data_IF_111508174110
#
_entry.id   IF_111508174110
#
_cell.length_a   1.000
_cell.length_b   1.000
_cell.length_c   1.000
_cell.angle_alpha   90.00
_cell.angle_beta   90.00
_cell.angle_gamma   90.00
#
_symmetry.space_group_name_H-M   'P 1'
#
loop_
_entity.id
_entity.type
_entity.pdbx_description
1 polymer ?
#
# COMPACT_ATOMS: atom_id res chain seq x y z
N UNK A 1 1.56 10.11 17.73
CA UNK A 1 1.51 10.53 16.31
C UNK A 1 1.29 11.37 16.44
N UNK A 2 1.46 12.45 15.34
CA UNK A 2 0.86 13.56 14.94
C UNK A 2 0.38 13.29 13.24
N UNK A 3 0.03 12.34 12.85
CA UNK A 3 -0.48 11.67 11.17
C UNK A 3 -1.68 12.62 10.86
N UNK A 4 -1.98 12.73 9.34
CA UNK A 4 -3.26 13.02 9.37
C UNK A 4 -3.24 11.26 8.14
N UNK A 5 -4.28 10.58 8.68
CA UNK A 5 -4.75 8.86 8.21
C UNK A 5 -5.85 8.75 7.42
N UNK A 6 -5.97 8.88 5.86
CA UNK A 6 -7.44 8.16 5.15
C UNK A 6 -6.78 7.68 4.08
N UNK A 7 -7.99 7.19 3.34
CA UNK A 7 -8.45 6.69 2.19
C UNK A 7 -8.43 7.76 1.11
N UNK A 8 -7.97 7.30 -0.45
CA UNK A 8 -8.35 7.84 -1.44
C UNK A 8 -8.07 7.04 -2.49
N UNK A 9 -9.22 7.26 -3.90
CA UNK A 9 -9.08 6.06 -5.03
C UNK A 9 -7.89 6.14 -5.49
N UNK A 10 -7.49 4.65 -5.61
CA UNK A 10 -5.88 4.38 -6.33
C UNK A 10 -6.31 4.86 -8.27
N UNK A 11 -5.45 5.54 -8.54
CA UNK A 11 -4.99 6.37 -9.87
C UNK A 11 -4.55 4.69 -10.80
N UNK A 12 -4.28 3.99 -10.29
CA UNK A 12 -4.05 2.36 -11.39
C UNK A 12 -4.93 1.64 -10.98
N UNK A 13 -5.55 1.27 -10.17
CA UNK A 13 -6.70 0.13 -10.56
C UNK A 13 -8.04 0.54 -9.64
N UNK A 14 -8.47 1.54 -9.79
CA UNK A 14 -10.08 1.98 -8.86
C UNK A 14 -10.12 1.61 -7.36
N UNK A 15 -9.45 1.06 -7.05
CA UNK A 15 -9.52 0.64 -5.10
C UNK A 15 -9.13 1.56 -4.54
N UNK A 16 -9.03 1.15 -3.43
CA UNK A 16 -8.25 2.61 -2.29
C UNK A 16 -6.93 2.35 -1.62
N UNK A 17 -6.59 2.93 -1.94
CA UNK A 17 -5.16 3.55 -1.60
C UNK A 17 -5.68 4.39 -0.09
N UNK A 18 -4.67 4.10 1.32
CA UNK A 18 -4.42 4.29 2.06
C UNK A 18 -3.23 5.62 1.96
N UNK A 19 -3.66 7.01 3.11
CA UNK A 19 -2.37 7.75 2.56
C UNK A 19 -2.00 7.85 4.16
N UNK A 20 -0.80 8.22 4.89
CA UNK A 20 -0.23 8.50 5.91
C UNK A 20 0.16 10.19 5.68
N UNK A 21 0.09 10.87 6.40
CA UNK A 21 0.47 12.08 6.51
C UNK A 21 1.21 12.79 7.56
N UNK A 22 2.53 12.37 7.69
CA UNK A 22 3.36 12.96 9.30
C UNK A 22 3.35 14.68 9.23
N UNK A 23 2.41 15.30 10.13
CA UNK A 23 2.76 16.40 10.46
C UNK A 23 3.78 16.94 10.83
N UNK A 24 4.60 16.63 11.30
CA UNK A 24 6.02 16.87 11.68
C UNK A 24 7.04 17.08 10.62
N UNK A 25 7.15 15.69 9.87
CA UNK A 25 8.48 15.65 8.75
C UNK A 25 7.51 16.19 7.50
N UNK A 26 6.17 16.89 7.17
CA UNK A 26 5.79 16.79 6.41
C UNK A 26 5.44 15.98 5.36
N UNK A 27 6.19 14.50 5.57
CA UNK A 27 6.42 13.35 4.44
C UNK A 27 4.87 12.37 4.08
N UNK A 28 4.54 12.41 3.15
CA UNK A 28 3.51 11.25 2.59
C UNK A 28 3.78 10.03 1.90
N UNK A 29 2.81 8.85 3.06
CA UNK A 29 3.48 7.63 1.94
C UNK A 29 1.49 7.35 1.90
N UNK A 30 2.07 6.55 0.43
CA UNK A 30 0.92 6.15 0.02
C UNK A 30 0.71 4.66 -0.13
N UNK A 31 0.04 3.74 -0.38
CA UNK A 31 -0.01 2.54 -0.88
C UNK A 31 -1.50 1.91 -0.98
N UNK A 32 -1.55 1.54 -2.30
CA UNK A 32 -3.11 0.77 -2.48
C UNK A 32 -2.85 -0.87 -2.23
N UNK A 33 -4.30 -1.06 -1.83
CA UNK A 33 -4.67 -2.20 -1.05
C UNK A 33 -4.92 -3.23 -2.20
N UNK A 34 -4.68 -3.52 -3.05
CA UNK A 34 -5.15 -3.96 -4.15
C UNK A 34 -3.92 -4.27 -5.21
N UNK A 35 -3.45 -2.90 -5.82
CA UNK A 35 -2.36 -3.33 -7.19
C UNK A 35 -1.20 -3.50 -6.54
N UNK A 36 -0.85 -2.68 -4.88
CA UNK A 36 0.19 -2.30 -4.79
C UNK A 36 1.03 -1.21 -4.94
N UNK A 37 0.09 -0.44 -5.68
CA UNK A 37 0.99 0.98 -6.36
C UNK A 37 1.03 1.65 -5.07
N UNK A 38 2.29 2.41 -4.89
CA UNK A 38 2.87 3.08 -3.81
C UNK A 38 3.39 4.20 -4.17
N UNK A 39 3.33 5.56 -3.47
CA UNK A 39 3.95 7.10 -4.13
C UNK A 39 4.77 7.51 -2.69
N UNK A 40 5.38 7.97 -2.35
CA UNK A 40 6.15 8.56 -1.42
C UNK A 40 6.49 10.12 -2.05
N UNK A 41 6.70 10.99 -0.68
CA UNK A 41 6.96 12.24 -0.62
C UNK A 41 7.81 12.27 0.23
N UNK A 42 8.96 12.60 0.23
CA UNK A 42 9.99 12.73 1.41
C UNK A 42 11.08 14.22 1.08
N UNK A 43 10.63 14.51 2.07
CA UNK A 43 11.26 16.45 2.14
C UNK A 43 12.62 16.30 2.07
N UNK A 44 13.81 16.75 1.11
CA UNK A 44 14.97 16.85 0.95
C UNK A 44 15.60 17.42 2.51
N UNK A 45 16.57 17.33 2.72
CA UNK A 45 17.76 17.94 4.13
C UNK A 45 18.55 18.27 3.46
N UNK A 46 19.10 19.11 3.85
CA UNK A 46 21.05 19.19 4.16
C UNK A 46 21.25 18.36 5.46
N UNK A 47 22.85 18.26 5.88
CA UNK A 47 23.49 17.89 6.04
C UNK A 47 23.11 17.69 7.45
N UNK A 48 22.92 19.54 8.00
CA UNK A 48 22.92 19.71 9.64
C UNK A 48 21.22 18.88 9.49
N UNK A 49 20.30 18.25 8.73
CA UNK A 49 18.87 17.98 8.95
C UNK A 49 17.42 18.69 8.82
N UNK A 50 18.15 20.00 8.58
CA UNK A 50 16.89 21.46 8.21
C UNK A 50 16.44 21.21 6.06
N UNK A 51 15.04 21.28 6.18
CA UNK A 51 14.32 21.58 4.99
C UNK A 51 15.54 22.11 3.60
N UNK A 52 15.63 21.69 2.59
CA UNK A 52 15.91 22.32 1.67
C UNK A 52 14.97 22.83 1.05
N UNK A 53 15.23 24.00 0.56
CA UNK A 53 14.14 24.95 -0.12
C UNK A 53 14.67 25.70 -1.51
N UNK A 54 13.96 25.74 -2.03
CA UNK A 54 13.62 26.48 -3.65
C UNK A 54 14.35 27.85 -3.48
N UNK A 55 14.83 28.87 -4.09
CA UNK A 55 15.34 30.02 -4.85
C UNK A 55 13.59 30.94 -4.14
N UNK A 56 12.61 30.53 -4.21
CA UNK A 56 11.14 31.16 -3.77
C UNK A 56 10.97 30.78 -2.26
N UNK A 57 11.92 30.16 -1.50
CA UNK A 57 11.45 29.55 -0.10
C UNK A 57 10.66 28.30 0.15
N UNK A 58 10.14 27.66 -1.15
CA UNK A 58 9.55 26.58 -1.19
C UNK A 58 10.15 25.17 -0.70
N UNK A 59 9.42 24.21 -0.70
CA UNK A 59 10.19 23.33 0.49
C UNK A 59 10.96 22.13 -1.11
N UNK A 60 12.33 21.41 -1.28
CA UNK A 60 12.42 20.34 -2.19
C UNK A 60 11.87 19.49 -1.51
N UNK A 61 11.18 18.52 -2.29
CA UNK A 61 10.63 16.99 -2.34
C UNK A 61 11.07 16.14 -3.27
N UNK A 62 11.46 14.91 -2.78
CA UNK A 62 11.71 13.76 -3.29
C UNK A 62 10.56 13.07 -3.57
N UNK A 63 10.40 12.79 -4.64
CA UNK A 63 8.71 12.00 -5.33
C UNK A 63 9.19 10.72 -6.14
N UNK A 64 8.97 9.65 -5.13
CA UNK A 64 8.74 8.66 -5.91
C UNK A 64 7.35 7.60 -6.30
N UNK A 65 6.92 6.82 -7.11
CA UNK A 65 6.82 6.15 -7.62
C UNK A 65 6.93 4.55 -7.68
N UNK A 66 6.27 3.88 -7.02
CA UNK A 66 6.38 2.04 -7.42
C UNK A 66 5.34 1.21 -7.92
N UNK A 67 5.77 0.83 -9.46
CA UNK A 67 4.61 0.07 -9.55
C UNK A 67 4.39 -1.25 -8.94
N UNK A 68 3.48 -1.62 -8.62
CA UNK A 68 2.74 -2.46 -7.93
C UNK A 68 2.36 -3.68 -8.63
N UNK A 69 3.30 -4.82 -8.51
CA UNK A 69 2.34 -6.21 -8.80
C UNK A 69 1.31 -7.15 -7.95
N UNK A 70 0.71 -6.58 -6.87
CA UNK A 70 -0.17 -7.02 -6.32
C UNK A 70 0.25 -7.05 -4.66
N UNK A 71 -0.56 -7.23 -3.80
CA UNK A 71 -0.89 -7.13 -2.23
C UNK A 71 -0.76 -8.63 -1.67
N UNK A 72 -0.21 -8.86 -0.67
CA UNK A 72 -0.51 -9.49 0.24
C UNK A 72 -0.82 -9.34 1.60
N UNK A 73 -1.58 -9.55 2.41
CA UNK A 73 -1.82 -9.27 3.55
C UNK A 73 -2.40 -10.24 4.87
N UNK A 74 -0.85 -10.33 5.58
CA UNK A 74 -0.95 -11.61 6.51
C UNK A 74 -1.55 -10.65 7.45
N UNK A 75 -2.97 -11.18 8.32
CA UNK A 75 -3.55 -10.49 9.42
C UNK A 75 -3.37 -12.14 10.42
N UNK A 76 -2.85 -12.21 11.58
CA UNK A 76 -2.77 -12.93 12.62
C UNK A 76 -3.92 -12.65 12.92
N UNK A 77 -4.33 -14.00 14.38
CA UNK A 77 -5.14 -13.55 15.22
C UNK A 77 -5.12 -12.92 16.27
N UNK A 78 -3.84 -12.90 16.51
CA UNK A 78 -3.17 -12.11 17.65
C UNK A 78 -3.43 -10.31 17.41
N UNK A 79 -3.82 -9.99 16.06
CA UNK A 79 -4.00 -8.62 15.80
C UNK A 79 -3.60 -7.74 14.86
N UNK A 80 -2.09 -7.57 14.51
CA UNK A 80 -1.14 -6.78 14.22
C UNK A 80 -0.86 -7.29 12.76
N UNK A 81 -1.65 -7.21 11.81
CA UNK A 81 -1.15 -6.87 10.21
C UNK A 81 -0.23 -6.45 9.98
N UNK A 82 0.25 -7.59 8.78
CA UNK A 82 1.07 -6.91 7.64
C UNK A 82 1.07 -6.83 6.36
N UNK A 83 1.24 -5.99 5.93
CA UNK A 83 0.68 -5.46 4.55
C UNK A 83 1.96 -5.30 3.50
N UNK A 84 2.12 -6.53 2.72
CA UNK A 84 3.07 -6.06 1.85
C UNK A 84 2.51 -6.55 0.69
N UNK A 85 3.63 -4.68 -0.38
CA UNK A 85 3.80 -4.56 -1.88
C UNK A 85 4.33 -5.49 -2.68
N UNK A 86 3.93 -6.11 -3.45
CA UNK A 86 4.98 -6.54 -4.46
C UNK A 86 5.06 -5.92 -5.57
N UNK A 87 7.17 -5.54 -5.38
CA UNK A 87 7.40 -5.20 -6.60
C UNK A 87 7.60 -5.69 -7.84
N UNK A 88 7.73 -6.89 -8.16
CA UNK A 88 7.39 -7.49 -9.01
C UNK A 88 6.71 -9.19 -9.11
N UNK A 89 6.25 -10.07 -10.70
CA UNK A 89 5.93 -11.09 -9.92
C UNK A 89 6.50 -11.69 -9.56
N UNK A 90 5.80 -13.03 -8.68
CA UNK A 90 6.16 -13.92 -8.23
C UNK A 90 5.88 -14.95 -9.07
N UNK A 91 7.08 -15.68 -8.80
CA UNK A 91 7.75 -17.26 -9.59
C UNK A 91 6.67 -18.30 -8.57
N UNK A 92 6.66 -19.68 -8.92
CA UNK A 92 5.79 -20.31 -8.69
C UNK A 92 6.19 -20.78 -7.66
N UNK A 93 7.41 -20.97 -7.03
CA UNK A 93 8.14 -21.34 -5.76
C UNK A 93 7.60 -19.79 -4.34
N UNK A 94 7.39 -18.78 -4.83
CA UNK A 94 7.41 -17.66 -4.09
C UNK A 94 5.57 -17.46 -3.69
N UNK A 95 4.82 -17.96 -4.78
CA UNK A 95 3.60 -18.30 -4.52
C UNK A 95 3.47 -19.18 -3.90
N UNK A 96 3.62 -20.38 -3.93
CA UNK A 96 3.93 -21.90 -2.96
C UNK A 96 4.12 -20.80 -1.23
N UNK A 97 4.84 -20.44 -1.14
CA UNK A 97 5.17 -19.58 0.16
C UNK A 97 4.53 -18.95 0.48
N UNK A 98 3.63 -17.92 -0.45
CA UNK A 98 2.40 -16.94 0.24
C UNK A 98 1.47 -17.81 0.76
N UNK A 99 1.16 -18.77 0.17
CA UNK A 99 0.34 -19.46 -0.04
C UNK A 99 -0.20 -20.01 1.37
N UNK A 100 1.30 -20.78 1.53
CA UNK A 100 1.73 -21.72 2.75
C UNK A 100 1.74 -20.70 4.10
N UNK A 101 2.22 -19.27 3.99
CA UNK A 101 2.05 -18.36 5.16
C UNK A 101 0.64 -17.84 5.33
N UNK A 102 0.15 -17.78 4.62
CA UNK A 102 -1.58 -17.55 4.77
C UNK A 102 -2.32 -18.38 4.62
N UNK A 103 -2.25 -19.85 4.68
CA UNK A 103 -2.98 -20.97 5.29
C UNK A 103 -2.58 -21.29 6.96
N UNK A 104 -1.76 -20.95 7.38
CA UNK A 104 -1.59 -21.24 8.70
C UNK A 104 -2.62 -20.78 9.60
N UNK A 105 -2.55 -21.94 10.46
CA UNK A 105 -3.42 -21.59 11.57
C UNK A 105 -4.20 -20.47 12.05
N UNK A 106 -2.71 -19.50 12.32
CA UNK A 106 -2.71 -18.59 13.30
C UNK A 106 -3.24 -17.06 12.34
N UNK A 107 -3.80 -17.80 10.92
CA UNK A 107 -3.94 -16.70 9.97
C UNK A 107 -5.43 -15.99 10.22
N UNK A 108 -5.75 -15.35 10.68
CA UNK A 108 -7.20 -14.52 10.57
C UNK A 108 -7.77 -14.40 8.92
N UNK A 109 -9.00 -14.62 8.89
CA UNK A 109 -9.66 -14.39 7.72
C UNK A 109 -9.91 -12.98 7.00
N UNK A 110 -9.59 -12.22 7.31
CA UNK A 110 -8.83 -10.90 6.25
C UNK A 110 -7.54 -10.97 6.26
N UNK A 111 -7.19 -12.25 6.03
CA UNK A 111 -5.97 -12.53 5.24
C UNK A 111 -6.07 -12.41 3.60
N UNK A 112 -5.58 -11.78 2.66
CA UNK A 112 -5.55 -12.11 1.67
C UNK A 112 -4.05 -11.92 0.76
N UNK A 113 -3.99 -12.46 -0.96
CA UNK A 113 -3.11 -12.38 -1.71
C UNK A 113 -3.95 -11.80 -2.84
N UNK A 114 -3.38 -10.65 -3.22
CA UNK A 114 -3.97 -10.50 -4.53
C UNK A 114 -2.96 -10.00 -5.90
N UNK A 115 -2.80 -10.96 -6.84
CA UNK A 115 -1.86 -10.47 -7.98
C UNK A 115 -2.49 -9.27 -8.73
N UNK A 116 -1.18 -8.42 -9.05
CA UNK A 116 -1.89 -7.57 -10.54
C UNK A 116 -0.87 -7.25 -11.53
N UNK A 117 -1.45 -7.39 -12.72
CA UNK A 117 -0.33 -7.29 -13.77
C UNK A 117 -0.68 -5.68 -14.53
N UNK A 118 0.41 -5.20 -13.73
CA UNK A 118 0.06 -3.50 -14.67
C UNK A 118 -0.20 -3.49 -16.12
N UNK A 119 0.90 -4.07 -17.11
CA UNK A 119 0.23 -4.15 -18.52
C UNK A 119 -1.35 -3.80 -18.78
N UNK A 120 -1.99 -5.15 -18.32
CA UNK A 120 -3.18 -5.02 -18.63
C UNK A 120 -3.71 -4.65 -17.44
N UNK A 121 -3.74 -4.05 -16.65
CA UNK A 121 -4.80 -3.76 -15.30
C UNK A 121 -5.61 -4.35 -14.61
N UNK A 122 -4.62 -6.09 -14.86
CA UNK A 122 -5.71 -6.84 -14.37
C UNK A 122 -5.39 -7.28 -13.00
N UNK A 123 -6.45 -7.54 -12.37
CA UNK A 123 -6.61 -7.69 -10.90
C UNK A 123 -6.82 -9.49 -10.79
N UNK A 124 -6.31 -11.02 -10.41
CA UNK A 124 -5.73 -11.69 -9.98
C UNK A 124 -6.18 -12.29 -8.64
N UNK A 125 -6.99 -12.56 -7.62
CA UNK A 125 -6.79 -12.74 -6.21
C UNK A 125 -6.48 -14.45 -5.93
N UNK A 126 -5.41 -14.34 -5.34
CA UNK A 126 -4.59 -15.41 -5.21
C UNK A 126 -4.94 -16.16 -3.74
N UNK A 127 -5.71 -15.49 -2.62
CA UNK A 127 -6.25 -15.97 -1.73
C UNK A 127 -6.85 -15.23 -0.96
N UNK A 128 -8.05 -15.76 -0.29
CA UNK A 128 -8.74 -14.81 0.77
C UNK A 128 -9.73 -13.72 -0.26
N UNK A 129 -10.59 -12.76 0.41
CA UNK A 129 -11.45 -12.19 -0.21
C UNK A 129 -10.38 -10.70 -0.36
N UNK A 130 -10.47 -10.68 -1.84
CA UNK A 130 -9.75 -9.24 -2.23
C UNK A 130 -10.33 -7.80 -2.08
N UNK A 131 -9.97 -7.11 -1.66
CA UNK A 131 -10.51 -5.69 -1.30
C UNK A 131 -11.56 -5.14 -2.59
N UNK A 132 -12.46 -4.49 -2.11
CA UNK A 132 -13.74 -3.63 -3.19
C UNK A 132 -12.44 -2.50 -3.66
N UNK A 133 -13.70 -2.08 -4.75
CA UNK A 133 -13.27 -0.79 -5.39
C UNK A 133 -13.80 0.23 -4.25
N UNK A 134 -12.89 1.66 -4.23
CA UNK A 134 -12.74 2.67 -3.46
C UNK A 134 -14.20 2.69 -3.35
N UNK A 135 -15.00 3.07 -2.16
CA UNK A 135 -16.16 3.43 -1.89
C UNK A 135 -17.51 2.54 -1.75
N UNK A 136 -16.90 0.58 -1.98
CA UNK A 136 -17.83 0.01 -2.15
C UNK A 136 -18.06 -0.49 -0.67
N UNK A 137 -16.90 0.24 0.51
CA UNK A 137 -17.01 -0.41 2.02
C UNK A 137 -17.97 0.59 2.54
N UNK A 138 -18.51 1.76 1.67
CA UNK A 138 -19.19 2.59 3.24
C UNK A 138 -20.90 2.40 2.83
N UNK A 139 -21.34 1.05 1.61
CA UNK A 139 -22.67 0.87 1.63
C UNK A 139 -23.41 -0.01 2.41
N UNK A 140 -22.61 -0.85 3.08
CA UNK A 140 -22.76 -2.11 4.16
C UNK A 140 -22.83 -1.49 5.25
N UNK A 141 -23.05 -0.32 5.77
CA UNK A 141 -22.75 0.26 7.18
C UNK A 141 -23.83 1.13 7.63
N UNK A 142 -25.21 1.30 6.25
CA UNK A 142 -25.99 1.99 7.15
C UNK A 142 -27.39 1.22 7.11
#
# INVERSE_FOLDING_TARGET
MSSVIGEKKCSKCGGSMFYDFDCRTQEEYRMCSRCGFTQEWKLLRNEDGTAKLAEDGTWLWDYTETVGYGVVLLMPKSGVGCKYCLTGTLTGEERETVLQNLQAENMDSHSYAVLYAPESGTLTPLYGQMPGDYGEDEETAA
#
